data_IF_816226187229
#
_entry.id   IF_816226187229
#
_cell.length_a   1.000
_cell.length_b   1.000
_cell.length_c   1.000
_cell.angle_alpha   90.00
_cell.angle_beta   90.00
_cell.angle_gamma   90.00
#
_symmetry.space_group_name_H-M   'P 1'
#
loop_
_entity.id
_entity.type
_entity.pdbx_description
1 polymer ?
#
# COMPACT_ATOMS: atom_id res chain seq x y z
N UNK A 1 -13.66 10.06 0.54
CA UNK A 1 -13.46 8.26 1.58
C UNK A 1 -12.58 7.31 1.07
N UNK A 2 -11.85 6.56 1.43
CA UNK A 2 -10.51 5.65 1.05
C UNK A 2 -11.07 4.35 1.48
N UNK A 3 -10.92 3.03 1.03
CA UNK A 3 -11.15 2.28 1.39
C UNK A 3 -9.64 1.25 1.46
N UNK A 4 -9.21 0.34 2.44
CA UNK A 4 -8.37 -1.20 1.96
C UNK A 4 -9.30 -2.28 2.12
N UNK A 5 -9.46 -2.99 0.92
CA UNK A 5 -10.44 -3.72 0.57
C UNK A 5 -9.69 -5.06 1.21
N UNK A 6 -9.44 -5.04 2.30
CA UNK A 6 -8.60 -6.81 2.84
C UNK A 6 -7.82 -6.14 4.19
N UNK A 7 -8.02 -7.41 5.21
CA UNK A 7 -8.35 -7.16 6.64
C UNK A 7 -6.38 -6.95 7.09
N UNK A 8 -5.60 -6.23 6.32
CA UNK A 8 -4.33 -5.68 6.13
C UNK A 8 -3.19 -7.12 6.66
N UNK A 9 -3.73 -8.19 6.54
CA UNK A 9 -2.65 -9.64 5.84
C UNK A 9 -2.50 -9.76 4.53
N UNK A 10 -1.06 -9.64 4.56
CA UNK A 10 -0.80 -9.96 3.25
C UNK A 10 -0.08 -11.37 2.76
N UNK A 11 -0.75 -12.14 2.31
CA UNK A 11 -0.12 -13.50 1.59
C UNK A 11 0.51 -13.81 0.70
N UNK A 12 2.29 -13.95 0.62
CA UNK A 12 2.89 -14.27 -0.52
C UNK A 12 2.86 -15.82 -0.86
N UNK A 13 2.87 -15.63 -2.08
CA UNK A 13 3.03 -16.73 -2.99
C UNK A 13 4.55 -16.83 -3.62
N UNK A 14 4.96 -17.96 -3.56
CA UNK A 14 6.23 -18.41 -4.16
C UNK A 14 5.99 -18.35 -5.85
N UNK A 15 6.92 -18.17 -6.77
CA UNK A 15 6.78 -18.97 -7.86
C UNK A 15 6.09 -19.94 -8.49
N UNK A 16 6.05 -20.95 -7.98
CA UNK A 16 5.52 -22.15 -8.18
C UNK A 16 3.81 -22.38 -7.50
N UNK A 17 4.07 -21.55 -6.53
CA UNK A 17 2.10 -21.51 -5.98
C UNK A 17 1.48 -20.69 -6.97
N UNK A 18 2.52 -19.35 -7.29
CA UNK A 18 1.65 -18.33 -8.15
C UNK A 18 1.41 -19.27 -9.87
N UNK A 19 1.95 -20.07 -10.19
CA UNK A 19 1.97 -20.61 -11.30
C UNK A 19 0.99 -21.83 -11.24
N UNK A 20 0.74 -22.65 -9.64
CA UNK A 20 -0.29 -23.37 -9.87
C UNK A 20 -1.27 -22.78 -9.77
N UNK A 21 -1.63 -21.57 -9.25
CA UNK A 21 -2.97 -20.79 -8.98
C UNK A 21 -3.11 -20.20 -10.64
N UNK A 22 -2.58 -19.73 -11.50
CA UNK A 22 -2.62 -19.30 -12.79
C UNK A 22 -3.44 -20.88 -13.27
N UNK A 23 -2.56 -21.71 -13.11
CA UNK A 23 -2.82 -22.82 -13.90
C UNK A 23 -4.27 -23.60 -13.43
N UNK A 24 -5.18 -23.29 -12.37
CA UNK A 24 -6.23 -23.27 -11.95
C UNK A 24 -7.16 -22.62 -12.60
N UNK A 25 -7.07 -21.68 -13.65
CA UNK A 25 -7.51 -20.98 -13.73
C UNK A 25 -7.93 -19.78 -13.57
N UNK A 26 -7.25 -19.00 -12.17
CA UNK A 26 -7.12 -18.33 -11.72
C UNK A 26 -8.28 -18.18 -10.10
N UNK A 27 -9.32 -19.08 -9.55
CA UNK A 27 -9.73 -19.96 -9.13
C UNK A 27 -9.72 -19.11 -7.34
N UNK A 28 -10.34 -17.85 -7.33
CA UNK A 28 -10.16 -17.56 -6.13
C UNK A 28 -10.18 -18.94 -4.58
N UNK A 29 -11.02 -19.84 -4.89
CA UNK A 29 -11.48 -21.03 -3.87
C UNK A 29 -10.14 -22.14 -3.68
N UNK A 30 -9.43 -21.64 -4.80
CA UNK A 30 -8.05 -22.37 -4.64
C UNK A 30 -6.95 -21.46 -3.98
N UNK A 31 -7.02 -20.41 -3.78
CA UNK A 31 -6.03 -19.33 -2.97
C UNK A 31 -6.70 -19.68 -1.64
N UNK A 32 -7.67 -19.81 -1.23
CA UNK A 32 -8.62 -20.07 0.16
C UNK A 32 -8.46 -21.41 1.15
N UNK A 33 -8.30 -22.36 -0.37
CA UNK A 33 -8.04 -23.83 -0.03
C UNK A 33 -6.34 -24.06 0.22
N UNK A 34 -5.47 -23.18 0.03
CA UNK A 34 -4.30 -23.51 0.62
C UNK A 34 -3.41 -22.04 0.98
N UNK A 35 -5.14 -21.48 1.80
CA UNK A 35 -4.34 -20.14 2.67
C UNK A 35 -3.15 -20.29 3.66
N UNK A 36 -3.09 -21.36 4.51
CA UNK A 36 -2.08 -21.88 5.62
C UNK A 36 -0.74 -22.11 4.80
N UNK A 37 -0.43 -22.58 3.53
CA UNK A 37 0.23 -22.52 3.20
C UNK A 37 1.11 -21.51 1.90
N UNK A 38 0.55 -20.03 2.57
CA UNK A 38 1.29 -18.90 1.76
C UNK A 38 1.97 -18.24 2.98
N UNK A 39 2.99 -17.51 2.77
CA UNK A 39 3.87 -17.00 3.56
C UNK A 39 3.20 -15.69 3.82
N UNK A 40 3.22 -15.41 5.15
CA UNK A 40 2.58 -13.76 5.83
C UNK A 40 4.09 -12.57 5.54
N UNK A 41 3.69 -11.88 4.90
CA UNK A 41 4.93 -10.90 4.41
C UNK A 41 5.09 -9.93 5.89
N UNK A 42 4.58 -9.86 6.76
CA UNK A 42 4.86 -9.27 8.17
C UNK A 42 3.70 -9.36 9.38
N UNK A 43 4.36 -9.27 10.28
CA UNK A 43 2.97 -9.31 11.49
C UNK A 43 1.97 -8.38 11.67
N UNK A 44 2.99 -6.46 11.65
CA UNK A 44 1.59 -5.91 11.22
C UNK A 44 0.97 -5.94 10.12
N UNK A 45 -0.11 -5.18 10.09
CA UNK A 45 -1.36 -4.74 9.08
C UNK A 45 -0.30 -4.13 8.11
N UNK A 46 -0.56 -4.32 7.02
CA UNK A 46 -0.17 -4.01 5.78
C UNK A 46 -1.34 -3.06 4.83
N UNK A 47 -0.46 -1.95 4.46
CA UNK A 47 -1.56 -1.10 3.64
C UNK A 47 -1.67 -0.98 2.23
N UNK A 48 -0.30 -1.58 1.58
CA UNK A 48 -0.17 -1.62 0.60
C UNK A 48 -0.80 -2.43 -0.35
N UNK A 49 -0.58 -2.21 -1.91
CA UNK A 49 -0.71 -3.18 -2.63
C UNK A 49 -2.10 -2.64 -3.71
N UNK A 50 -3.33 -2.30 -2.62
CA UNK A 50 -4.50 -2.17 -3.22
C UNK A 50 -5.22 -0.98 -2.01
N UNK A 51 -5.85 0.07 -2.88
CA UNK A 51 -6.91 1.29 -2.40
C UNK A 51 -8.02 1.21 -3.13
N UNK A 52 -8.65 1.75 -2.58
CA UNK A 52 -10.33 2.11 -3.37
C UNK A 52 -10.43 3.53 -2.70
N UNK A 53 -10.73 4.53 -3.96
CA UNK A 53 -10.88 5.70 -2.94
C UNK A 53 -12.08 6.76 -4.19
N UNK A 54 -12.33 7.60 -3.53
CA UNK A 54 -13.09 8.76 -4.12
C UNK A 54 -11.86 9.51 -5.37
N UNK A 55 -12.08 9.51 -6.23
CA UNK A 55 -11.15 9.75 -7.49
C UNK A 55 -10.85 11.46 -7.86
N UNK A 56 -12.09 12.55 -7.45
CA UNK A 56 -11.97 13.43 -7.33
C UNK A 56 -11.83 14.14 -6.13
N UNK A 57 -11.92 13.60 -4.65
CA UNK A 57 -11.31 13.64 -3.65
C UNK A 57 -9.93 13.28 -3.44
N UNK A 58 -10.00 12.37 -4.12
CA UNK A 58 -8.23 12.12 -4.32
C UNK A 58 -7.11 13.38 -4.87
N UNK A 59 -7.81 13.30 -5.79
CA UNK A 59 -6.81 14.29 -6.95
C UNK A 59 -6.52 15.68 -6.51
N UNK A 60 -7.58 16.30 -5.62
CA UNK A 60 -8.12 17.15 -4.71
C UNK A 60 -7.10 17.19 -3.85
N UNK A 61 -6.48 16.15 -2.99
CA UNK A 61 -5.63 15.93 -2.22
C UNK A 61 -4.36 15.51 -2.67
N UNK A 62 -3.82 15.92 -3.60
CA UNK A 62 -2.59 15.60 -4.98
C UNK A 62 -2.17 14.71 -5.25
N UNK A 63 -3.36 13.05 -5.31
CA UNK A 63 -3.46 12.23 -5.86
C UNK A 63 -1.86 11.43 -4.90
N UNK A 64 -0.90 10.67 -5.66
CA UNK A 64 -0.18 10.32 -5.16
C UNK A 64 1.41 11.26 -4.92
N UNK A 65 1.95 11.04 -3.32
CA UNK A 65 2.65 11.68 -3.70
C UNK A 65 4.08 11.97 -4.20
N UNK A 66 4.29 12.33 -4.91
CA UNK A 66 5.79 12.37 -6.33
C UNK A 66 7.16 12.45 -5.60
N UNK A 67 6.95 13.14 -3.86
CA UNK A 67 8.17 12.80 -3.75
C UNK A 67 8.97 11.93 -3.00
N UNK A 68 7.83 10.86 -2.45
CA UNK A 68 8.63 9.60 -2.90
C UNK A 68 9.32 8.84 -4.16
N UNK A 69 10.42 8.43 -3.69
CA UNK A 69 11.58 8.50 -4.94
C UNK A 69 11.46 6.36 -4.39
N UNK A 70 11.56 5.35 -5.33
CA UNK A 70 11.53 4.29 -5.42
C UNK A 70 10.70 3.48 -3.87
N UNK A 71 11.17 2.56 -3.65
CA UNK A 71 10.47 2.11 -2.76
C UNK A 71 10.14 2.73 -1.47
N UNK A 72 8.83 2.83 -0.49
CA UNK A 72 9.06 3.50 1.02
C UNK A 72 7.72 3.18 1.31
N UNK A 73 7.50 4.15 2.37
CA UNK A 73 6.21 4.39 2.90
C UNK A 73 5.13 5.07 2.80
N UNK A 74 4.78 5.36 0.93
CA UNK A 74 4.02 5.65 0.20
C UNK A 74 2.69 5.40 0.58
N UNK A 75 2.59 4.19 0.59
CA UNK A 75 1.42 3.72 0.79
C UNK A 75 0.90 4.08 2.49
N UNK A 76 1.56 4.08 3.53
CA UNK A 76 1.01 4.44 4.95
C UNK A 76 1.03 5.99 4.83
N UNK A 77 1.96 6.87 3.90
CA UNK A 77 1.74 7.97 3.80
C UNK A 77 0.08 8.82 3.32
N UNK A 78 -0.34 7.83 1.77
CA UNK A 78 -1.48 8.10 1.93
C UNK A 78 -2.67 8.22 3.03
N UNK A 79 -2.65 7.22 3.50
CA UNK A 79 -3.43 6.69 4.39
C UNK A 79 -3.48 7.91 5.35
N UNK A 80 -2.03 8.23 6.41
CA UNK A 80 -2.23 9.06 7.03
C UNK A 80 -2.90 10.35 6.67
N UNK A 81 -2.09 10.66 4.91
CA UNK A 81 -2.53 12.32 4.66
C UNK A 81 -4.16 12.44 4.34
N UNK A 82 -5.03 11.42 4.43
CA UNK A 82 -6.44 11.36 4.16
C UNK A 82 -6.72 11.56 5.22
N UNK A 83 -6.59 10.98 6.78
CA UNK A 83 -6.87 11.26 7.68
C UNK A 83 -6.71 12.25 8.37
N UNK A 84 -5.44 12.91 8.20
CA UNK A 84 -5.29 14.25 8.61
C UNK A 84 -6.19 15.73 7.84
N UNK A 85 -6.42 15.11 6.86
CA UNK A 85 -7.29 15.92 5.73
C UNK A 85 -8.86 16.22 6.12
N UNK A 86 -8.97 14.45 7.15
CA UNK A 86 -10.65 14.61 7.79
C UNK A 86 -11.49 13.78 6.97
N UNK A 87 -10.45 13.09 6.03
CA UNK A 87 -11.03 11.92 5.22
C UNK A 87 -11.33 10.41 6.45
N UNK A 88 -12.35 9.83 5.60
CA UNK A 88 -12.24 8.56 6.60
C UNK A 88 -11.47 7.56 5.79
N UNK A 89 -11.16 6.72 6.47
CA UNK A 89 -10.31 5.24 5.86
C UNK A 89 -10.41 4.05 6.21
N UNK A 90 -11.78 3.36 5.72
CA UNK A 90 -11.91 1.67 6.24
C UNK A 90 -11.06 1.01 5.72
N UNK A 91 -10.91 -0.46 6.67
CA UNK A 91 -10.66 -1.03 6.74
C UNK A 91 -11.61 -2.08 6.64
N UNK A 92 -11.92 -3.13 5.33
CA UNK A 92 -12.32 -4.15 5.40
C UNK A 92 -11.92 -5.51 6.30
N UNK A 93 -12.91 -5.92 6.49
CA UNK A 93 -13.26 -7.29 7.42
C UNK A 93 -12.65 -8.49 6.80
N UNK A 94 -12.90 -8.39 5.63
CA UNK A 94 -12.72 -9.23 4.05
C UNK A 94 -11.46 -10.31 4.66
N UNK A 95 -11.06 -11.02 3.54
CA UNK A 95 -9.65 -12.10 3.47
C UNK A 95 -8.56 -11.11 3.40
N UNK A 96 -7.46 -11.47 3.31
CA UNK A 96 -6.16 -11.77 3.13
C UNK A 96 -6.14 -10.89 1.29
N UNK A 97 -5.17 -9.68 1.29
CA UNK A 97 -4.32 -9.71 -0.24
C UNK A 97 -3.12 -10.81 -0.35
N UNK A 98 -3.65 -11.79 -1.22
CA UNK A 98 -2.48 -12.48 -2.04
C UNK A 98 -1.91 -12.15 -2.93
N UNK A 99 -0.49 -11.95 -2.88
CA UNK A 99 0.76 -11.18 -3.49
C UNK A 99 1.16 -12.24 -4.51
N UNK A 100 0.78 -12.68 -5.69
CA UNK A 100 1.35 -13.07 -6.75
C UNK A 100 2.97 -13.12 -6.82
N UNK A 101 3.64 -13.96 -7.07
CA UNK A 101 5.29 -13.75 -7.69
C UNK A 101 5.23 -13.15 -8.47
N UNK A 102 6.40 -12.11 -8.87
CA UNK A 102 7.16 -11.46 -9.79
C UNK A 102 8.35 -11.18 -9.50
N UNK A 103 8.99 -11.38 -10.96
CA UNK A 103 10.63 -10.79 -10.71
C UNK A 103 10.45 -9.31 -10.22
N UNK A 104 11.92 -8.92 -9.46
CA UNK A 104 11.64 -7.94 -8.67
C UNK A 104 12.37 -6.74 -9.26
N UNK A 105 12.02 -5.47 -9.95
CA UNK A 105 12.79 -4.66 -10.55
C UNK A 105 13.53 -3.85 -9.65
N UNK A 106 14.04 -2.83 -9.99
CA UNK A 106 14.90 -1.82 -9.66
C UNK A 106 14.26 -1.11 -8.29
N UNK A 107 12.85 -1.07 -8.80
CA UNK A 107 12.47 0.05 -7.86
C UNK A 107 11.48 -1.02 -6.95
N UNK A 108 11.51 -2.35 -6.64
CA UNK A 108 11.38 -2.98 -5.42
C UNK A 108 11.91 -3.03 -4.51
N UNK A 109 13.22 -2.36 -4.05
CA UNK A 109 13.96 -2.07 -3.46
C UNK A 109 14.81 -1.25 -2.79
N UNK A 110 15.01 -0.99 -1.54
CA UNK A 110 15.62 1.02 -1.17
C UNK A 110 17.17 0.64 -2.48
N UNK A 111 17.34 0.91 -3.41
CA UNK A 111 18.58 1.48 -4.15
C UNK A 111 19.53 1.67 -3.23
N UNK A 112 19.32 3.00 -2.41
CA UNK A 112 20.64 3.46 -1.71
C UNK A 112 20.00 3.88 -0.09
N UNK A 113 20.57 3.75 0.94
CA UNK A 113 19.77 4.19 1.78
C UNK A 113 19.55 5.60 2.01
N UNK A 114 20.41 5.99 1.18
CA UNK A 114 19.98 7.93 1.40
C UNK A 114 18.39 8.10 1.07
N UNK A 115 17.90 7.16 -0.53
CA UNK A 115 16.70 7.46 -0.93
C UNK A 115 15.90 6.68 0.35
N UNK A 116 16.30 5.34 1.17
CA UNK A 116 14.87 5.31 2.19
C UNK A 116 15.00 6.15 3.51
N UNK A 117 16.11 7.24 3.86
CA UNK A 117 16.16 7.82 4.41
C UNK A 117 15.00 9.51 4.19
N UNK A 118 15.38 9.98 3.13
CA UNK A 118 14.39 10.67 1.98
C UNK A 118 13.34 10.15 2.33
N UNK A 119 12.49 8.95 1.62
CA UNK A 119 10.93 8.75 1.99
C UNK A 119 10.73 8.03 3.24
N UNK A 120 11.35 8.26 4.24
CA UNK A 120 11.53 8.08 5.74
C UNK A 120 11.03 9.56 6.10
N UNK A 121 11.68 10.56 5.94
CA UNK A 121 11.82 12.46 6.22
C UNK A 121 10.62 12.93 5.54
N UNK A 122 9.95 12.55 4.42
CA UNK A 122 8.92 12.69 3.74
C UNK A 122 7.78 12.44 4.37
N UNK A 123 7.53 10.98 4.83
CA UNK A 123 6.37 10.14 5.55
C UNK A 123 6.31 10.87 6.89
N UNK A 124 7.68 11.58 7.70
CA UNK A 124 7.63 12.23 9.23
C UNK A 124 7.07 13.42 9.30
N UNK A 125 7.70 13.72 7.87
CA UNK A 125 6.92 15.39 7.54
C UNK A 125 5.27 15.71 7.52
N UNK A 126 4.94 14.79 6.69
CA UNK A 126 3.63 14.62 6.36
C UNK A 126 2.74 14.16 7.54
N UNK A 127 3.30 13.56 8.51
CA UNK A 127 2.93 12.86 9.95
C UNK A 127 2.62 13.84 10.75
N UNK A 128 3.22 15.09 10.71
CA UNK A 128 3.81 15.75 11.80
C UNK A 128 2.94 17.08 11.16
N UNK A 129 2.37 17.44 10.49
CA UNK A 129 1.63 18.39 9.72
C UNK A 129 -0.01 18.45 10.17
N UNK A 130 -0.40 19.66 10.72
CA UNK A 130 -2.05 19.50 10.78
C UNK A 130 -2.39 20.37 9.35
N UNK A 131 -4.08 20.06 9.81
CA UNK A 131 -5.08 19.42 8.52
C UNK A 131 -4.58 21.27 7.89
N UNK A 132 -4.31 22.15 7.91
CA UNK A 132 -4.37 23.39 6.95
C UNK A 132 -2.77 23.48 6.33
N UNK A 133 -1.82 23.20 7.52
CA UNK A 133 -0.54 23.38 6.61
C UNK A 133 -0.14 21.80 5.49
N UNK A 134 -0.96 20.84 6.25
CA UNK A 134 -0.88 19.77 4.89
C UNK A 134 -1.95 20.18 3.88
N UNK A 135 -2.76 21.27 3.55
CA UNK A 135 -3.52 21.44 2.65
C UNK A 135 -2.75 22.56 1.87
N UNK A 136 -1.87 23.26 2.01
CA UNK A 136 -0.76 23.94 1.64
C UNK A 136 0.25 23.34 0.67
N UNK A 137 0.56 22.16 1.86
CA UNK A 137 1.92 21.70 1.24
C UNK A 137 1.78 20.52 0.29
N UNK A 138 0.17 20.32 0.57
CA UNK A 138 -0.15 19.25 -0.83
C UNK A 138 -0.32 20.07 -2.64
N UNK A 139 -0.29 21.00 -2.34
CA UNK A 139 -0.20 22.26 -3.29
C UNK A 139 0.87 22.44 -3.73
N UNK A 140 1.96 22.31 -3.74
CA UNK A 140 3.54 22.33 -3.68
C UNK A 140 4.00 21.04 -4.58
N UNK A 141 2.91 20.22 -4.42
CA UNK A 141 3.92 18.87 -5.67
C UNK A 141 3.37 18.18 -6.67
#
# INVERSE_FOLDING_TARGET
>A
MMSIPYNGVVKMLSKKQSEAYILSGQRYDHLVSHDDMYARLMWRPSCGGVFVVDREKYLRYGGDNERFISWGPEDAERIRRMEILGESVHWTNGGPLYHLWHPRGENSRYSIEKLAFINRMEFIKVCSMGQNELRAYVKSW
#
